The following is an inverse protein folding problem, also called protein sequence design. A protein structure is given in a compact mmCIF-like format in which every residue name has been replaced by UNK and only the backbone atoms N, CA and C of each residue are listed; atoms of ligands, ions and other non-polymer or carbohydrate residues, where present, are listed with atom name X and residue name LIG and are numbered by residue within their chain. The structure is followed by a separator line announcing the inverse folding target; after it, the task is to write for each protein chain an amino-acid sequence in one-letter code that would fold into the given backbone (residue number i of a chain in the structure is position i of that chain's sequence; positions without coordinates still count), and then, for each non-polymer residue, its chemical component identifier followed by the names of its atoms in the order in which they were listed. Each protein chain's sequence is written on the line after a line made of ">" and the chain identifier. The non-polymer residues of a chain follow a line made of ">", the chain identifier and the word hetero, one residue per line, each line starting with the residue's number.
data_IF_747522728499
#
_entry.id   IF_747522728499
#
_cell.length_a   1.000
_cell.length_b   1.000
_cell.length_c   1.000
_cell.angle_alpha   90.00
_cell.angle_beta   90.00
_cell.angle_gamma   90.00
#
_symmetry.space_group_name_H-M   'P 1'
#
loop_
_entity.id
_entity.type
_entity.pdbx_description
1 polymer ?
#
# COMPACT_ATOMS: atom_id res chain seq x y z
N UNK A 1 -3.03 2.28 -2.60
CA UNK A 1 -2.49 0.50 -2.00
C UNK A 1 -1.90 -0.22 -3.35
N UNK A 2 -3.44 -0.26 -4.02
CA UNK A 2 -2.94 -1.71 -5.26
C UNK A 2 -1.74 -0.97 -6.35
N UNK A 3 -1.92 0.39 -6.92
CA UNK A 3 -1.54 1.35 -7.52
C UNK A 3 0.21 1.18 -7.07
N UNK A 4 0.39 1.74 -6.08
CA UNK A 4 1.76 1.83 -5.43
C UNK A 4 2.68 0.87 -5.08
N UNK A 5 1.58 -0.98 -5.10
CA UNK A 5 2.16 -1.62 -4.62
C UNK A 5 2.99 -2.18 -6.16
N UNK A 6 1.73 -2.05 -7.03
CA UNK A 6 2.15 -2.64 -8.88
C UNK A 6 3.22 -1.48 -9.10
N UNK A 7 3.73 -0.38 -8.70
CA UNK A 7 5.17 0.66 -9.05
C UNK A 7 6.41 -0.05 -8.36
N UNK A 8 5.94 -0.15 -7.19
CA UNK A 8 7.31 -0.67 -6.17
C UNK A 8 7.44 -2.08 -6.71
N UNK A 9 6.56 -2.82 -6.85
CA UNK A 9 6.73 -4.14 -7.59
C UNK A 9 7.80 -4.15 -8.75
N UNK A 10 7.58 -3.06 -10.33
CA UNK A 10 8.32 -3.12 -11.31
C UNK A 10 9.59 -2.21 -10.61
N UNK A 11 9.51 -1.19 -9.74
CA UNK A 11 10.71 -0.90 -9.31
C UNK A 11 11.80 -1.49 -8.58
N UNK A 12 11.11 -2.50 -7.97
CA UNK A 12 12.09 -3.60 -7.47
C UNK A 12 12.21 -4.44 -8.00
N UNK A 13 11.41 -5.40 -9.11
CA UNK A 13 12.20 -6.26 -10.36
C UNK A 13 13.15 -5.74 -11.28
N UNK A 14 13.12 -4.49 -11.08
CA UNK A 14 14.15 -3.67 -12.02
C UNK A 14 15.63 -3.81 -11.69
N UNK A 15 15.23 -4.33 -10.14
CA UNK A 15 16.68 -4.47 -9.48
C UNK A 15 17.17 -6.11 -8.98
N UNK A 16 16.31 -6.71 -9.25
CA UNK A 16 16.66 -8.31 -8.96
C UNK A 16 15.95 -8.34 -7.46
N UNK A 17 15.27 -8.19 -7.06
CA UNK A 17 14.79 -7.36 -5.38
C UNK A 17 13.36 -7.72 -5.10
N UNK A 18 12.89 -8.67 -4.41
CA UNK A 18 11.71 -8.85 -3.61
C UNK A 18 11.01 -7.91 -3.22
N UNK A 19 10.32 -7.44 -3.87
CA UNK A 19 9.04 -6.66 -3.27
C UNK A 19 8.57 -6.52 -1.72
N UNK A 20 7.93 -8.19 -1.34
CA UNK A 20 7.23 -8.10 -0.24
C UNK A 20 8.45 -8.17 0.58
N UNK A 21 9.48 -8.59 0.33
CA UNK A 21 10.85 -8.53 1.17
C UNK A 21 10.99 -7.42 1.64
N UNK A 22 10.80 -6.75 0.71
CA UNK A 22 11.59 -5.16 0.89
C UNK A 22 10.11 -3.96 1.42
N UNK A 23 8.95 -4.48 1.34
CA UNK A 23 8.23 -3.48 1.69
C UNK A 23 6.98 -3.76 2.61
N UNK A 24 6.87 -4.99 2.86
CA UNK A 24 5.84 -5.61 4.48
C UNK A 24 6.78 -5.62 5.80
N UNK A 25 8.12 -6.11 5.70
CA UNK A 25 8.95 -5.58 7.28
C UNK A 25 8.52 -4.50 8.11
N UNK A 26 9.02 -3.63 6.67
CA UNK A 26 8.85 -2.18 7.38
C UNK A 26 7.68 -1.32 7.63
N UNK A 27 6.63 -1.87 6.98
CA UNK A 27 5.22 -1.66 6.54
C UNK A 27 5.20 -1.83 8.31
N UNK A 28 4.76 -3.27 8.70
CA UNK A 28 4.74 -4.13 9.75
C UNK A 28 5.38 -3.33 11.48
N UNK A 29 6.08 -2.87 10.78
CA UNK A 29 7.15 -2.46 12.49
C UNK A 29 6.54 -0.78 12.14
N UNK A 30 6.25 0.15 11.27
CA UNK A 30 5.75 1.25 11.00
C UNK A 30 4.40 1.02 11.74
N UNK A 31 3.86 0.09 11.53
CA UNK A 31 2.07 0.14 11.82
C UNK A 31 1.99 -0.21 13.33
N UNK A 32 3.13 -1.61 13.77
CA UNK A 32 3.14 -1.60 15.17
C UNK A 32 3.83 -0.11 16.39
N UNK A 33 4.55 0.57 15.34
CA UNK A 33 4.40 2.03 16.44
C UNK A 33 3.22 2.89 16.34
N UNK A 34 2.28 2.78 15.74
CA UNK A 34 1.14 3.64 15.89
C UNK A 34 -0.06 2.86 16.79
N UNK A 35 0.33 2.50 18.04
CA UNK A 35 -0.36 2.02 18.89
C UNK A 35 -1.77 2.37 19.40
N UNK A 36 -1.80 3.57 19.59
CA UNK A 36 -2.91 4.83 19.83
C UNK A 36 -4.03 4.71 18.33
N UNK A 37 -3.34 4.75 17.44
CA UNK A 37 -4.43 4.32 16.09
C UNK A 37 -4.82 3.33 15.53
N UNK A 38 -3.64 2.59 15.56
CA UNK A 38 -4.25 1.18 14.92
C UNK A 38 -3.93 -0.06 15.87
N UNK A 39 -5.20 -0.46 16.06
CA UNK A 39 -4.99 -2.52 16.97
C UNK A 39 -4.39 -3.15 16.22
N UNK A 40 -3.34 -3.73 17.20
CA UNK A 40 -2.13 -4.59 16.57
C UNK A 40 -3.00 -5.58 16.04
N UNK A 41 -4.11 -6.16 16.36
CA UNK A 41 -5.09 -7.63 15.30
C UNK A 41 -5.36 -7.19 14.27
N UNK A 42 -5.25 -6.07 13.49
CA UNK A 42 -5.35 -5.35 12.49
C UNK A 42 -4.50 -5.11 11.66
N UNK A 43 -2.91 -5.22 12.02
CA UNK A 43 -1.81 -5.11 11.29
C UNK A 43 -1.71 -6.33 10.28
N UNK A 44 -2.29 -7.69 10.55
CA UNK A 44 -1.92 -8.85 10.06
C UNK A 44 -2.87 -8.81 8.69
N UNK A 45 -4.41 -8.45 8.68
CA UNK A 45 -4.86 -7.63 7.75
C UNK A 45 -4.27 -6.95 7.03
N UNK A 46 -3.48 -5.60 7.54
CA UNK A 46 -2.82 -4.73 6.40
C UNK A 46 -1.62 -5.14 5.76
N UNK A 47 -0.89 -6.29 6.19
CA UNK A 47 -0.33 -6.86 5.59
C UNK A 47 -0.40 -8.01 4.34
N UNK A 48 -1.85 -8.87 5.03
CA UNK A 48 -2.41 -9.54 3.87
C UNK A 48 -2.89 -8.77 2.22
N UNK A 49 -3.10 -7.59 3.01
CA UNK A 49 -4.14 -6.73 2.00
C UNK A 49 -2.47 -6.44 0.95
N UNK A 50 -1.87 -5.63 1.96
CA UNK A 50 -0.40 -5.39 0.67
C UNK A 50 0.19 -6.51 0.22
N UNK A 51 0.51 -7.61 0.60
CA UNK A 51 0.61 -8.68 0.18
C UNK A 51 0.18 -8.87 -1.03
N UNK A 52 -0.95 -9.03 -1.06
CA UNK A 52 -2.32 -9.64 -2.36
C UNK A 52 -1.98 -8.67 -3.22
N UNK A 53 -1.70 -7.18 -2.92
CA UNK A 53 -2.03 -6.44 -3.99
C UNK A 53 -0.36 -6.41 -4.62
N UNK A 54 0.80 -6.53 -3.61
CA UNK A 54 1.93 -7.05 -4.41
C UNK A 54 2.17 -8.04 -5.14
N UNK A 55 1.01 -9.30 -5.10
CA UNK A 55 0.92 -10.13 -6.43
C UNK A 55 0.17 -9.94 -7.25
N UNK A 56 -0.61 -8.92 -7.14
CA UNK A 56 -1.14 -8.43 -8.37
C UNK A 56 -2.99 -8.45 -7.84
N UNK A 57 -3.38 -8.74 -7.04
CA UNK A 57 -4.80 -9.45 -6.81
C UNK A 57 -5.13 -7.42 -6.10
N UNK A 58 -6.35 -7.31 -7.13
CA UNK A 58 -6.68 -5.76 -6.91
C UNK A 58 -7.47 -5.75 -4.97
N UNK A 59 -7.26 -5.03 -4.36
CA UNK A 59 -7.86 -4.42 -3.10
C UNK A 59 -9.39 -4.72 -3.24
N UNK A 60 -10.59 -4.06 -4.37
CA UNK A 60 -11.56 -4.48 -4.63
C UNK A 60 -11.70 -6.11 -4.97
N UNK A 61 -11.20 -6.89 -5.56
CA UNK A 61 -11.38 -8.71 -5.62
C UNK A 61 -10.91 -8.59 -3.59
N UNK A 62 -10.01 -8.22 -3.28
CA UNK A 62 -9.80 -8.60 -1.80
C UNK A 62 -11.23 -8.75 -0.99
N UNK A 63 -11.68 -7.20 -1.45
CA UNK A 63 -13.13 -6.68 -0.54
C UNK A 63 -14.09 -7.92 -1.04
N UNK A 64 -14.60 -8.46 -2.13
CA UNK A 64 -15.15 -9.00 -2.84
C UNK A 64 -15.12 -10.52 -1.95
N UNK A 65 -13.90 -10.68 -1.24
CA UNK A 65 -13.71 -12.26 -0.40
C UNK A 65 -13.90 -12.30 1.05
N UNK A 66 -13.49 -10.71 1.73
CA UNK A 66 -13.46 -10.48 2.95
C UNK A 66 -14.35 -9.43 3.36
N UNK A 67 -15.96 -8.70 2.65
CA UNK A 67 -16.63 -8.41 3.00
C UNK A 67 -16.56 -6.18 2.04
N UNK A 68 -16.84 -5.74 2.88
CA UNK A 68 -16.86 -4.33 2.93
C UNK A 68 -15.87 -3.65 4.56
N UNK A 69 -15.06 -2.90 3.87
CA UNK A 69 -13.87 -2.64 4.91
C UNK A 69 -15.35 -1.55 6.25
N UNK A 70 -14.70 -1.93 7.34
CA UNK A 70 -15.10 -1.68 8.88
C UNK A 70 -14.92 -0.35 8.89
N UNK A 71 -15.64 0.75 9.39
CA UNK A 71 -14.94 2.47 10.56
C UNK A 71 -14.07 1.97 10.99
N UNK A 72 -13.86 0.82 11.68
CA UNK A 72 -12.17 0.44 12.74
C UNK A 72 -11.21 0.47 11.81
N UNK A 73 -11.09 -0.67 10.55
CA UNK A 73 -10.04 -0.99 9.74
C UNK A 73 -9.86 0.73 8.96
N UNK A 74 -10.79 1.72 9.36
CA UNK A 74 -10.40 2.68 7.80
C UNK A 74 -8.87 3.44 8.26
N UNK A 75 -8.49 4.13 9.76
CA UNK A 75 -7.38 4.50 10.50
C UNK A 75 -6.04 3.71 9.79
N UNK A 76 -6.40 1.92 9.69
CA UNK A 76 -5.33 1.23 9.51
C UNK A 76 -4.93 0.88 7.71
N UNK A 77 -6.22 1.49 7.30
CA UNK A 77 -6.16 1.52 5.62
C UNK A 77 -5.50 2.95 5.12
N UNK A 78 -5.62 3.92 5.75
CA UNK A 78 -5.38 5.54 5.42
C UNK A 78 -3.70 5.08 5.84
N UNK A 79 -3.30 4.47 7.21
CA UNK A 79 -1.95 4.86 7.53
C UNK A 79 -0.80 3.77 6.38
N UNK A 80 -1.60 2.62 5.78
CA UNK A 80 -0.96 1.70 5.05
C UNK A 80 -0.91 2.20 3.94
N UNK A 81 -1.41 3.18 3.36
CA UNK A 81 -1.59 4.31 1.59
C UNK A 81 -0.59 5.07 2.09
N UNK A 82 -0.32 5.88 3.11
CA UNK A 82 0.13 6.88 3.33
C UNK A 82 2.05 5.82 3.76
N UNK A 83 1.92 4.81 4.45
CA UNK A 83 3.49 4.46 4.40
C UNK A 83 3.98 3.69 3.17
N UNK A 84 2.95 3.15 2.63
CA UNK A 84 3.29 3.01 1.16
C UNK A 84 4.07 4.46 -0.03
N UNK A 85 3.20 5.27 0.34
CA UNK A 85 3.79 6.62 -0.61
C UNK A 85 5.02 6.94 -0.22
N UNK A 86 5.20 7.34 1.20
CA UNK A 86 6.57 7.58 1.86
C UNK A 86 7.48 6.60 1.41
N UNK A 87 7.28 5.50 1.30
CA UNK A 87 8.61 4.39 0.81
C UNK A 87 8.63 5.14 -0.43
N UNK A 88 7.62 5.23 -1.56
CA UNK A 88 7.81 5.49 -2.82
C UNK A 88 8.74 6.95 -2.53
N UNK A 89 8.05 7.93 -2.47
CA UNK A 89 8.93 8.90 -2.02
C UNK A 89 10.07 8.78 -1.62
N UNK A 90 10.83 7.77 -0.95
CA UNK A 90 12.26 8.12 -0.23
C UNK A 90 12.56 7.65 -1.28
N UNK A 91 12.08 6.37 -1.74
CA UNK A 91 12.69 5.63 -3.17
C UNK A 91 13.16 6.55 -4.28
N UNK A 92 12.42 7.73 -4.87
CA UNK A 92 12.81 8.65 -5.36
C UNK A 92 12.98 9.47 -5.17
N UNK A 93 13.49 9.70 -4.19
CA UNK A 93 14.29 11.15 -3.44
C UNK A 93 13.00 12.19 -3.84
N UNK A 94 11.94 12.37 -3.71
CA UNK A 94 10.60 12.97 -4.42
C UNK A 94 9.82 13.35 -3.69
N UNK A 95 9.28 13.99 -2.75
CA UNK A 95 8.14 14.19 -1.61
C UNK A 95 7.05 13.97 -1.86
N UNK A 96 6.60 14.28 -3.49
CA UNK A 96 5.23 14.57 -4.00
C UNK A 96 4.90 13.75 -5.31
N UNK A 97 6.52 12.65 -5.48
CA UNK A 97 6.42 11.48 -6.14
C UNK A 97 5.11 10.71 -6.30
N UNK A 98 4.67 9.70 -5.17
CA UNK A 98 3.90 9.27 -4.92
C UNK A 98 2.24 9.79 -5.45
N UNK A 99 2.07 11.06 -4.69
CA UNK A 99 0.74 12.01 -4.92
C UNK A 99 0.47 11.82 -6.72
N UNK A 100 1.06 12.49 -7.39
CA UNK A 100 1.17 12.94 -9.19
C UNK A 100 1.38 11.86 -9.29
N UNK A 101 1.96 10.42 -9.23
CA UNK A 101 1.39 9.19 -9.77
C UNK A 101 -0.01 9.05 -9.96
N UNK A 102 -0.12 9.10 -8.84
CA UNK A 102 -1.62 8.67 -8.35
C UNK A 102 -3.00 9.30 -8.89
N UNK A 103 -2.56 10.80 -9.12
CA UNK A 103 -2.99 12.25 -9.82
C UNK A 103 -3.22 12.01 -11.22
N UNK A 104 -2.29 11.06 -11.84
CA UNK A 104 -2.25 11.41 -13.08
C UNK A 104 -2.70 9.45 -13.73
N UNK A 105 -2.62 8.73 -13.07
CA UNK A 105 -3.49 7.49 -13.39
C UNK A 105 -4.66 7.50 -13.33
N UNK A 106 -5.42 8.45 -11.97
CA UNK A 106 -7.13 8.86 -12.39
C UNK A 106 -7.09 9.82 -12.94
N UNK A 107 -6.18 10.66 -13.80
CA UNK A 107 -6.99 11.67 -14.84
C UNK A 107 -6.87 10.61 -15.98
N UNK A 108 -6.13 9.92 -16.25
CA UNK A 108 -6.19 9.20 -17.53
C UNK A 108 -7.57 8.07 -17.01
N UNK A 109 -7.71 8.01 -15.85
CA UNK A 109 -9.26 7.05 -16.09
C UNK A 109 -10.66 7.98 -16.77
N UNK A 110 -10.34 8.93 -16.16
CA UNK A 110 -11.43 9.84 -16.52
C UNK A 110 -11.75 10.17 -18.33
N UNK A 111 -10.67 9.92 -18.61
CA UNK A 111 -10.66 10.75 -20.08
C UNK A 111 -11.10 9.88 -21.29
N UNK A 112 -11.25 8.78 -20.51
CA UNK A 112 -12.17 6.90 -21.37
C UNK A 112 -13.60 7.04 -21.03
#
# INVERSE_FOLDING_TARGET
>A
IYMFMRWLRMAYEDHDKDVIECVVPGLVASLRMMPKSIRPEVIPTMAGLVVAAGTGLSPSLWRKQYGDWTKDEMNSLEATALLLAEHINRLTDNRDFAARMIAEAMSRATEG
#
